data_IF_262961069874
#
_entry.id   IF_262961069874
#
_cell.length_a   1.000
_cell.length_b   1.000
_cell.length_c   1.000
_cell.angle_alpha   90.00
_cell.angle_beta   90.00
_cell.angle_gamma   90.00
#
_symmetry.space_group_name_H-M   'P 1'
#
loop_
_entity.id
_entity.type
_entity.pdbx_description
1 polymer ?
#
# COMPACT_ATOMS: atom_id res chain seq x y z
N UNK A 1 -35.69 -11.07 -8.01
CA UNK A 1 -34.33 -10.23 -6.72
C UNK A 1 -32.81 -11.10 -7.55
N UNK A 2 -32.46 -10.20 -8.15
CA UNK A 2 -30.84 -10.61 -8.87
C UNK A 2 -30.13 -10.85 -7.33
N UNK A 3 -29.41 -12.15 -7.35
CA UNK A 3 -28.56 -12.07 -6.71
C UNK A 3 -27.41 -11.01 -6.73
N UNK A 4 -26.84 -10.03 -5.88
CA UNK A 4 -25.71 -9.40 -6.09
C UNK A 4 -24.46 -10.53 -6.09
N UNK A 5 -23.94 -10.62 -6.94
CA UNK A 5 -23.01 -11.48 -6.64
C UNK A 5 -21.92 -11.08 -5.22
N UNK A 6 -21.97 -12.45 -4.19
CA UNK A 6 -21.19 -11.60 -3.32
C UNK A 6 -19.81 -11.37 -3.51
N UNK A 7 -19.45 -10.49 -3.24
CA UNK A 7 -18.24 -9.96 -3.13
C UNK A 7 -17.09 -10.45 -2.50
N UNK A 8 -16.13 -11.64 -3.10
CA UNK A 8 -14.94 -12.03 -2.15
C UNK A 8 -14.56 -10.96 -0.68
N UNK A 9 -15.09 -12.14 0.25
CA UNK A 9 -14.65 -11.68 1.40
C UNK A 9 -13.06 -11.16 1.99
N UNK A 10 -12.64 -9.70 2.17
CA UNK A 10 -10.85 -9.71 1.88
C UNK A 10 -10.30 -10.94 2.93
N UNK A 11 -8.89 -11.21 2.27
CA UNK A 11 -8.51 -12.45 3.32
C UNK A 11 -7.55 -12.00 5.21
N UNK A 12 -8.84 -12.49 6.04
CA UNK A 12 -8.72 -11.91 7.32
C UNK A 12 -7.63 -11.91 7.80
N UNK A 13 -6.47 -12.95 7.10
CA UNK A 13 -5.19 -13.47 7.56
C UNK A 13 -4.24 -12.60 8.16
N UNK A 14 -4.13 -11.22 7.05
CA UNK A 14 -3.36 -10.35 7.15
C UNK A 14 -3.21 -9.31 8.65
N UNK A 15 -4.93 -9.18 8.67
CA UNK A 15 -5.18 -8.31 9.83
C UNK A 15 -5.10 -9.27 11.00
N UNK A 16 -5.40 -10.59 10.96
CA UNK A 16 -5.21 -11.56 12.38
C UNK A 16 -3.60 -11.33 13.04
N UNK A 17 -2.71 -11.88 11.69
CA UNK A 17 -1.85 -11.52 11.98
C UNK A 17 -0.72 -10.34 12.90
N UNK A 18 -1.88 -9.11 12.01
CA UNK A 18 -1.02 -7.83 12.78
C UNK A 18 -1.71 -7.68 14.21
N UNK A 19 -2.87 -7.95 14.31
CA UNK A 19 -3.78 -7.79 15.15
C UNK A 19 -3.12 -8.78 16.82
N UNK A 20 -2.60 -9.79 16.56
CA UNK A 20 -1.77 -10.92 17.28
C UNK A 20 0.02 -10.29 17.81
N UNK A 21 0.03 -8.91 17.35
CA UNK A 21 0.96 -8.57 17.38
C UNK A 21 2.30 -8.98 16.80
N UNK A 22 2.04 -10.14 15.91
CA UNK A 22 3.31 -10.55 15.13
C UNK A 22 4.06 -9.76 14.08
N UNK A 23 5.45 -9.97 14.37
CA UNK A 23 6.07 -9.67 13.08
C UNK A 23 6.01 -10.14 11.89
N UNK A 24 5.89 -9.56 10.53
CA UNK A 24 5.56 -9.39 9.68
C UNK A 24 6.62 -9.44 8.60
N UNK A 25 6.95 -10.30 7.84
CA UNK A 25 7.99 -10.25 6.74
C UNK A 25 7.32 -10.59 5.48
N UNK A 26 7.01 -9.66 4.30
CA UNK A 26 6.29 -9.04 3.29
C UNK A 26 7.36 -9.25 2.02
N UNK A 27 8.12 -9.97 1.49
CA UNK A 27 9.02 -9.88 0.62
C UNK A 27 8.18 -9.14 -0.91
N UNK A 28 9.13 -8.45 -1.51
CA UNK A 28 8.67 -7.84 -2.81
C UNK A 28 8.45 -8.79 -4.05
N UNK A 29 7.31 -9.04 -4.41
CA UNK A 29 6.99 -9.55 -5.82
C UNK A 29 6.69 -8.59 -6.66
N UNK A 30 6.87 -9.38 -8.53
CA UNK A 30 6.67 -8.48 -9.11
C UNK A 30 6.30 -9.39 -10.63
N UNK A 31 6.76 -10.71 -10.31
CA UNK A 31 6.24 -11.64 -11.60
C UNK A 31 6.15 -12.60 -10.81
N UNK A 32 5.41 -14.11 -11.64
CA UNK A 32 4.79 -15.13 -11.45
C UNK A 32 5.98 -16.17 -10.93
N UNK A 33 7.33 -15.72 -11.04
CA UNK A 33 8.40 -16.71 -10.67
C UNK A 33 8.69 -16.10 -9.07
N UNK A 34 8.98 -14.84 -9.16
CA UNK A 34 9.56 -13.94 -8.10
C UNK A 34 8.03 -14.65 -6.60
N UNK A 35 6.55 -14.30 -6.91
CA UNK A 35 5.67 -14.88 -6.30
C UNK A 35 5.77 -16.62 -6.14
N UNK A 36 6.08 -17.48 -6.97
CA UNK A 36 5.92 -19.00 -6.79
C UNK A 36 7.32 -19.32 -6.21
N UNK A 37 8.27 -18.38 -5.90
CA UNK A 37 9.36 -18.22 -4.99
C UNK A 37 9.25 -17.73 -3.67
N UNK A 38 8.74 -16.94 -3.13
CA UNK A 38 8.33 -16.58 -2.24
C UNK A 38 7.26 -17.25 -1.16
N UNK A 39 6.25 -17.88 -2.06
CA UNK A 39 5.31 -19.18 -1.35
C UNK A 39 6.31 -20.47 -1.49
N UNK A 40 7.07 -20.76 -1.82
CA UNK A 40 7.88 -22.18 -1.55
C UNK A 40 8.52 -21.35 0.09
N UNK A 41 9.39 -20.58 0.37
CA UNK A 41 9.94 -19.92 1.32
C UNK A 41 8.90 -20.38 2.40
N UNK A 42 7.10 -19.77 2.55
CA UNK A 42 6.51 -19.86 3.47
C UNK A 42 6.34 -18.70 3.98
N UNK A 43 6.50 -17.37 3.50
CA UNK A 43 6.39 -16.02 3.90
C UNK A 43 5.15 -15.90 4.52
N UNK A 44 4.79 -14.86 5.59
CA UNK A 44 3.52 -14.52 5.82
C UNK A 44 2.99 -13.53 5.27
N UNK A 45 3.37 -12.90 4.32
CA UNK A 45 2.62 -12.22 3.58
C UNK A 45 3.67 -11.71 2.31
N UNK A 46 3.22 -11.15 1.02
CA UNK A 46 3.86 -10.76 -0.25
C UNK A 46 3.35 -9.59 0.20
N UNK A 47 4.52 -8.51 -0.97
CA UNK A 47 4.18 -7.57 -1.18
C UNK A 47 4.35 -7.49 -2.58
N UNK A 48 3.54 -6.85 -3.46
CA UNK A 48 3.27 -6.77 -5.15
C UNK A 48 3.95 -5.48 -5.66
N UNK A 49 4.95 -5.05 -5.83
CA UNK A 49 5.93 -3.99 -5.52
C UNK A 49 5.61 -2.91 -6.99
N UNK A 50 5.01 -1.93 -7.19
CA UNK A 50 4.44 -0.92 -7.59
C UNK A 50 6.07 -0.73 -8.84
N UNK A 51 6.84 -0.38 -8.39
CA UNK A 51 8.09 -0.02 -8.67
C UNK A 51 8.74 -1.40 -9.83
N UNK A 52 8.80 -2.73 -9.23
CA UNK A 52 9.10 -3.95 -9.85
C UNK A 52 8.49 -4.22 -11.02
N UNK A 53 6.80 -3.99 -10.81
CA UNK A 53 5.75 -4.32 -11.63
C UNK A 53 5.85 -3.61 -12.68
N UNK A 54 6.04 -2.37 -12.74
CA UNK A 54 6.39 -1.61 -14.08
C UNK A 54 7.41 -1.88 -14.63
N UNK A 55 8.34 -2.17 -13.90
CA UNK A 55 9.72 -2.34 -14.29
C UNK A 55 9.70 -3.61 -15.61
N UNK A 56 8.92 -4.84 -14.56
CA UNK A 56 9.05 -6.43 -14.79
C UNK A 56 7.74 -5.96 -16.28
N UNK A 57 6.53 -5.96 -16.18
CA UNK A 57 5.42 -5.86 -16.65
C UNK A 57 5.72 -5.05 -18.51
N UNK A 58 5.83 -3.44 -17.75
CA UNK A 58 5.90 -2.70 -19.38
C UNK A 58 7.28 -2.29 -19.11
N UNK A 59 8.44 -2.66 -18.76
CA UNK A 59 9.56 -2.17 -19.20
C UNK A 59 10.17 -0.34 -19.55
N UNK A 60 9.29 -0.09 -18.51
CA UNK A 60 9.41 1.74 -17.85
C UNK A 60 9.50 1.91 -16.89
N UNK A 61 10.37 2.78 -16.40
CA UNK A 61 10.68 3.41 -15.21
C UNK A 61 9.05 3.92 -14.10
N UNK A 62 9.57 3.43 -12.76
CA UNK A 62 8.40 3.90 -11.87
C UNK A 62 8.33 5.35 -11.93
N UNK A 63 7.23 5.91 -12.51
CA UNK A 63 7.15 7.59 -12.96
C UNK A 63 5.82 7.93 -13.08
N UNK A 64 5.12 7.00 -12.50
CA UNK A 64 3.87 7.39 -12.46
C UNK A 64 3.32 7.12 -13.85
N UNK A 65 3.85 6.13 -14.33
CA UNK A 65 3.06 6.16 -16.03
C UNK A 65 2.41 4.89 -16.26
N UNK A 66 2.50 4.00 -15.29
CA UNK A 66 1.55 2.66 -14.79
C UNK A 66 0.30 3.17 -14.99
N UNK A 67 -1.31 2.61 -15.53
CA UNK A 67 -2.12 2.98 -15.17
C UNK A 67 -2.83 1.96 -13.96
N UNK A 68 -3.90 2.41 -13.61
CA UNK A 68 -4.45 1.64 -12.57
C UNK A 68 -4.80 -0.04 -12.86
N UNK A 69 -5.74 0.27 -14.21
CA UNK A 69 -6.10 -0.87 -15.17
C UNK A 69 -4.61 -2.19 -15.49
N UNK A 70 -3.64 -1.38 -15.71
CA UNK A 70 -2.35 -2.28 -15.63
C UNK A 70 -1.93 -2.85 -14.41
N UNK A 71 -1.70 -2.14 -13.32
CA UNK A 71 -1.51 -2.33 -12.19
C UNK A 71 -2.21 -3.43 -11.35
N UNK A 72 -3.45 -3.12 -11.47
CA UNK A 72 -4.97 -4.10 -11.19
C UNK A 72 -4.66 -5.32 -11.85
N UNK A 73 -4.59 -5.93 -13.06
CA UNK A 73 -3.88 -6.68 -14.16
C UNK A 73 -3.31 -7.77 -13.50
N UNK A 74 -2.11 -6.51 -13.33
CA UNK A 74 -0.76 -7.88 -13.16
C UNK A 74 -0.55 -8.08 -11.57
N UNK A 75 -1.41 -7.20 -10.56
CA UNK A 75 -1.68 -7.64 -8.95
C UNK A 75 -2.76 -8.64 -8.97
N UNK A 76 -3.68 -8.84 -9.85
CA UNK A 76 -4.74 -10.18 -9.90
C UNK A 76 -4.03 -11.45 -10.12
N UNK A 77 -2.69 -10.92 -10.64
CA UNK A 77 -1.92 -12.25 -11.29
C UNK A 77 -1.38 -12.90 -9.86
N UNK A 78 -0.84 -11.68 -9.15
CA UNK A 78 -0.23 -12.03 -7.78
C UNK A 78 -1.06 -12.84 -7.07
N UNK A 79 -2.57 -12.49 -7.01
CA UNK A 79 -3.26 -12.57 -6.01
C UNK A 79 -3.68 -14.18 -6.33
N UNK A 80 -3.64 -14.20 -7.65
CA UNK A 80 -4.57 -15.95 -8.16
C UNK A 80 -3.56 -17.00 -7.88
N UNK A 81 -1.86 -16.93 -7.58
CA UNK A 81 -0.70 -17.46 -7.26
C UNK A 81 -0.51 -17.59 -5.96
N UNK A 82 -0.40 -16.74 -5.36
CA UNK A 82 -0.04 -16.70 -3.81
C UNK A 82 -1.33 -17.05 -3.15
N UNK A 83 -0.83 -18.11 -1.97
CA UNK A 83 -1.39 -18.80 -0.76
C UNK A 83 -1.14 -17.68 -0.02
N UNK A 84 -0.02 -16.70 0.28
CA UNK A 84 -0.26 -15.89 1.24
C UNK A 84 -0.91 -14.62 0.98
N UNK A 85 -1.17 -13.83 2.14
CA UNK A 85 -1.87 -12.27 1.77
C UNK A 85 -1.22 -11.35 0.96
N UNK A 86 -2.01 -10.57 0.06
CA UNK A 86 -0.83 -9.96 -0.44
C UNK A 86 -1.22 -8.52 -0.36
N UNK A 87 0.10 -7.54 -0.03
CA UNK A 87 0.14 -6.17 0.04
C UNK A 87 0.52 -5.76 -1.64
N UNK A 88 -0.69 -4.70 -1.77
CA UNK A 88 -0.36 -4.11 -2.95
C UNK A 88 -0.25 -2.99 -3.43
N UNK A 89 0.83 -2.36 -3.74
CA UNK A 89 1.27 -0.87 -4.76
C UNK A 89 0.34 -0.36 -5.57
N UNK A 90 -0.36 0.75 -4.94
CA UNK A 90 -1.28 1.60 -5.30
C UNK A 90 -0.75 2.97 -5.51
N UNK A 91 0.39 3.15 -6.12
CA UNK A 91 1.10 4.69 -5.76
C UNK A 91 0.04 5.39 -4.99
N UNK A 92 0.25 6.70 -5.63
CA UNK A 92 -1.35 7.46 -5.19
C UNK A 92 -2.48 7.86 -5.51
N UNK A 93 -2.85 6.29 -5.72
CA UNK A 93 -4.57 5.87 -5.49
C UNK A 93 -4.51 6.38 -7.12
N UNK A 94 -4.25 6.77 -7.94
CA UNK A 94 -4.21 6.64 -9.24
C UNK A 94 -5.13 7.80 -9.80
N UNK A 95 -5.15 8.98 -9.07
CA UNK A 95 -6.06 10.02 -9.28
C UNK A 95 -6.43 10.95 -8.24
N UNK A 96 -7.81 11.71 -8.11
CA UNK A 96 -8.48 12.41 -6.87
C UNK A 96 -9.18 11.25 -6.51
N UNK A 97 -9.82 11.90 -5.19
CA UNK A 97 -10.78 11.26 -4.50
C UNK A 97 -11.50 9.93 -4.85
N UNK A 98 -12.28 10.47 -5.97
CA UNK A 98 -13.06 9.37 -7.10
C UNK A 98 -12.28 8.11 -7.33
N UNK A 99 -10.99 8.82 -7.79
CA UNK A 99 -10.14 7.48 -8.15
C UNK A 99 -9.49 6.81 -7.29
N UNK A 100 -9.08 7.01 -6.06
CA UNK A 100 -9.15 6.40 -4.67
C UNK A 100 -10.00 5.83 -4.23
N UNK A 101 -11.62 5.75 -4.44
CA UNK A 101 -12.60 5.23 -4.20
C UNK A 101 -12.53 3.73 -5.02
N UNK A 102 -12.38 4.08 -6.81
CA UNK A 102 -12.58 3.35 -7.49
C UNK A 102 -11.49 2.18 -7.21
N UNK A 103 -9.90 2.61 -6.95
CA UNK A 103 -8.85 2.06 -6.86
C UNK A 103 -8.72 0.71 -5.99
N UNK A 104 -9.63 1.43 -4.05
CA UNK A 104 -9.76 0.53 -3.22
C UNK A 104 -10.94 -0.57 -3.82
N UNK A 105 -11.80 -0.43 -4.34
CA UNK A 105 -13.02 -0.80 -4.48
C UNK A 105 -12.64 -2.51 -5.70
N UNK A 106 -11.77 -2.14 -6.46
CA UNK A 106 -10.93 -2.67 -7.83
C UNK A 106 -10.33 -3.68 -7.16
N UNK A 107 -9.10 -3.15 -6.30
CA UNK A 107 -7.93 -3.90 -5.33
C UNK A 107 -8.64 -5.12 -4.41
N UNK A 108 -9.54 -4.64 -3.62
CA UNK A 108 -9.99 -5.64 -2.68
C UNK A 108 -10.96 -6.42 -3.41
N UNK A 109 -11.64 -6.25 -4.73
CA UNK A 109 -12.57 -7.48 -5.47
C UNK A 109 -11.45 -8.01 -6.14
N UNK A 110 -9.99 -8.17 -6.87
CA UNK A 110 -9.11 -8.41 -7.05
C UNK A 110 -8.90 -9.05 -6.16
N UNK A 111 -9.07 -9.48 -4.54
CA UNK A 111 -8.84 -10.48 -3.51
C UNK A 111 -7.31 -9.69 -3.05
N UNK A 112 -6.64 -8.59 -2.96
CA UNK A 112 -5.85 -7.97 -1.89
C UNK A 112 -6.50 -8.14 -0.50
N UNK A 113 -5.44 -8.32 0.18
CA UNK A 113 -5.53 -8.05 1.43
C UNK A 113 -5.27 -6.56 2.12
N UNK A 114 -4.01 -6.12 1.31
CA UNK A 114 -3.86 -4.82 1.90
C UNK A 114 -3.81 -3.91 0.52
N UNK A 115 -3.98 -2.37 0.91
CA UNK A 115 -3.49 -1.40 -0.50
C UNK A 115 -2.65 -0.61 0.17
N UNK A 116 -1.69 0.03 -0.43
CA UNK A 116 -0.62 0.95 -0.37
C UNK A 116 -0.75 1.90 -1.04
N UNK A 117 -1.40 3.34 -0.31
CA UNK A 117 -1.24 4.45 -0.95
C UNK A 117 -0.56 5.77 -0.77
N UNK A 118 0.32 6.50 -1.16
CA UNK A 118 1.45 7.77 -0.67
C UNK A 118 1.09 8.65 -1.00
N UNK A 119 1.43 9.64 0.07
CA UNK A 119 1.48 11.28 -0.30
C UNK A 119 2.47 12.07 -1.49
N UNK A 120 2.45 10.66 -2.56
CA UNK A 120 3.76 11.64 -3.55
C UNK A 120 2.46 12.61 -4.35
N UNK A 121 3.34 13.59 -4.58
CA UNK A 121 2.33 14.38 -6.07
C UNK A 121 2.66 14.08 -7.26
N UNK A 122 1.47 13.73 -7.68
CA UNK A 122 1.34 13.26 -9.75
C UNK A 122 2.09 14.00 -10.60
N UNK A 123 3.14 13.73 -11.44
CA UNK A 123 3.46 12.09 -11.29
C UNK A 123 4.11 12.08 -9.90
N UNK A 124 4.30 10.81 -9.81
CA UNK A 124 5.01 10.39 -8.58
C UNK A 124 6.29 9.72 -8.91
N UNK A 125 7.09 9.34 -8.28
CA UNK A 125 8.61 8.92 -8.64
C UNK A 125 8.91 8.23 -7.61
N UNK A 126 9.93 6.98 -8.15
CA UNK A 126 10.31 5.78 -6.96
C UNK A 126 10.67 6.25 -5.60
N UNK A 127 10.40 5.54 -4.70
CA UNK A 127 10.62 6.19 -3.50
C UNK A 127 12.50 6.42 -3.30
N UNK A 128 13.16 5.79 -3.91
CA UNK A 128 14.33 6.27 -3.75
C UNK A 128 14.89 7.39 -4.44
N UNK A 129 13.97 7.94 -5.44
CA UNK A 129 14.80 9.19 -6.09
C UNK A 129 14.67 10.56 -5.87
N UNK A 130 15.36 11.28 -5.51
CA UNK A 130 15.39 12.69 -5.00
C UNK A 130 14.63 13.69 -5.73
N UNK A 131 14.14 14.83 -4.51
CA UNK A 131 13.15 15.55 -5.22
C UNK A 131 11.81 15.13 -5.07
N UNK A 132 11.14 14.18 -4.82
CA UNK A 132 10.33 13.86 -4.24
C UNK A 132 9.68 15.19 -3.58
N UNK A 133 8.09 15.08 -3.96
CA UNK A 133 7.00 16.49 -3.48
C UNK A 133 6.18 16.04 -3.16
N UNK A 134 5.20 16.43 -1.62
CA UNK A 134 4.08 15.45 -1.40
C UNK A 134 3.08 16.08 -1.40
N UNK A 135 2.18 15.80 -0.84
CA UNK A 135 0.52 16.89 -1.06
C UNK A 135 0.45 17.01 0.10
N UNK A 136 -0.66 18.35 0.71
CA UNK A 136 -0.70 18.85 1.52
C UNK A 136 -1.12 17.59 2.47
N UNK A 137 -1.00 18.00 3.80
CA UNK A 137 -1.69 16.89 4.84
C UNK A 137 -3.06 16.11 4.66
N UNK A 138 -3.64 17.24 4.82
CA UNK A 138 -5.24 17.33 4.10
C UNK A 138 -5.82 16.94 3.05
N UNK A 139 -5.13 17.09 2.15
CA UNK A 139 -5.39 16.31 1.09
C UNK A 139 -4.98 14.75 1.18
N UNK A 140 -3.74 14.30 1.45
CA UNK A 140 -3.60 13.02 1.71
C UNK A 140 -4.75 12.51 2.95
N UNK A 141 -5.24 12.74 4.10
CA UNK A 141 -6.41 12.63 5.29
C UNK A 141 -7.12 12.35 4.41
N UNK A 142 -7.63 13.27 3.07
CA UNK A 142 -9.12 13.01 2.61
C UNK A 142 -9.10 11.57 2.07
N UNK A 143 -8.02 11.52 1.05
CA UNK A 143 -7.84 10.02 0.59
C UNK A 143 -7.57 9.05 1.66
N UNK A 144 -6.86 8.69 2.61
CA UNK A 144 -6.98 8.11 3.53
C UNK A 144 -8.30 7.73 4.20
N UNK A 145 -9.04 8.53 4.33
CA UNK A 145 -10.43 8.59 4.90
C UNK A 145 -11.62 8.05 3.27
N UNK A 146 -11.24 8.79 2.35
CA UNK A 146 -12.13 7.94 0.78
C UNK A 146 -11.80 6.53 1.02
N UNK A 147 -10.59 6.46 0.85
CA UNK A 147 -9.98 4.15 1.03
C UNK A 147 -10.49 3.77 2.37
N UNK A 148 -10.18 4.18 3.16
CA UNK A 148 -11.22 3.27 4.51
C UNK A 148 -12.79 3.42 4.43
N UNK A 149 -13.42 4.25 4.52
CA UNK A 149 -14.90 4.66 3.51
C UNK A 149 -15.13 3.50 2.16
N UNK A 150 -14.35 3.54 1.55
CA UNK A 150 -14.42 2.74 0.13
C UNK A 150 -14.39 1.11 0.25
N UNK A 151 -13.95 0.67 1.28
CA UNK A 151 -13.93 -0.83 1.47
C UNK A 151 -15.08 -1.56 1.79
N UNK A 152 -15.14 -2.79 1.43
CA UNK A 152 -16.72 -3.52 1.79
C UNK A 152 -16.32 -4.33 2.96
N UNK A 153 -14.77 -4.60 3.48
CA UNK A 153 -14.44 -5.42 4.56
C UNK A 153 -14.02 -4.76 5.49
N UNK A 154 -13.77 -4.88 6.71
CA UNK A 154 -12.53 -4.37 7.33
C UNK A 154 -11.22 -5.30 7.91
N UNK A 155 -11.49 -6.32 6.62
CA UNK A 155 -10.29 -6.96 7.13
C UNK A 155 -9.48 -6.96 5.57
N UNK A 156 -9.59 -5.88 4.64
CA UNK A 156 -9.19 -5.11 3.27
C UNK A 156 -8.66 -4.49 4.23
N UNK A 157 -6.92 -4.06 4.28
CA UNK A 157 -6.22 -2.96 5.40
C UNK A 157 -5.96 -1.86 4.37
N UNK A 158 -5.69 -1.12 4.70
CA UNK A 158 -5.46 0.66 3.99
C UNK A 158 -3.81 1.06 4.65
N UNK A 159 -2.76 0.80 4.20
CA UNK A 159 -2.00 1.26 3.89
C UNK A 159 -1.50 2.74 3.77
N UNK A 160 -1.04 3.64 4.66
CA UNK A 160 -1.02 4.76 4.41
C UNK A 160 1.04 5.31 4.15
N UNK A 161 0.98 5.62 3.15
CA UNK A 161 2.90 5.92 3.25
C UNK A 161 2.97 7.49 3.03
N UNK A 162 3.95 7.84 3.62
CA UNK A 162 4.43 9.20 3.43
C UNK A 162 5.90 8.96 3.04
N UNK A 163 6.16 10.00 1.84
CA UNK A 163 7.79 10.08 1.20
C UNK A 163 8.07 11.61 2.29
N UNK A 164 7.81 12.26 2.87
CA UNK A 164 8.06 13.39 3.34
C UNK A 164 8.98 13.70 3.74
N UNK A 165 10.06 12.20 4.71
CA UNK A 165 11.06 11.98 5.25
C UNK A 165 12.26 12.84 4.55
N UNK A 166 12.50 12.35 3.12
CA UNK A 166 13.72 12.94 2.02
C UNK A 166 13.45 14.37 1.66
N UNK A 167 12.72 15.08 1.36
CA UNK A 167 12.62 16.19 1.32
C UNK A 167 12.07 17.55 2.17
N UNK A 168 11.28 17.02 2.86
CA UNK A 168 10.77 18.05 4.48
C UNK A 168 11.15 17.19 5.63
N UNK A 169 11.77 16.71 5.96
CA UNK A 169 12.26 15.81 7.20
C UNK A 169 11.72 14.70 8.36
N UNK A 170 11.99 14.08 8.86
CA UNK A 170 11.67 13.32 10.26
C UNK A 170 10.78 13.65 10.91
N UNK A 171 10.74 14.73 11.45
CA UNK A 171 9.32 15.54 12.27
C UNK A 171 8.50 15.62 11.45
N UNK A 172 8.39 16.23 9.90
CA UNK A 172 7.52 15.94 9.21
C UNK A 172 6.86 15.28 9.07
N UNK A 173 7.40 13.84 8.62
CA UNK A 173 7.42 12.42 8.06
C UNK A 173 6.47 12.02 9.28
N UNK A 174 7.17 12.03 10.49
CA UNK A 174 5.92 11.63 11.40
C UNK A 174 4.68 12.57 11.97
N UNK A 175 4.36 13.29 11.90
CA UNK A 175 3.34 14.16 12.21
C UNK A 175 2.48 13.60 10.94
N UNK A 176 3.06 13.46 9.68
CA UNK A 176 1.81 12.92 8.66
C UNK A 176 1.15 11.75 9.11
N UNK A 177 2.31 10.61 9.15
CA UNK A 177 2.12 9.61 9.84
C UNK A 177 1.10 9.55 10.92
N UNK A 178 1.10 10.08 11.73
CA UNK A 178 0.08 10.42 13.21
C UNK A 178 -1.26 10.96 12.63
N UNK A 179 -1.51 11.95 11.81
CA UNK A 179 -2.68 12.35 10.68
C UNK A 179 -3.11 11.25 9.74
N UNK A 180 -2.55 10.74 9.50
CA UNK A 180 -3.13 9.35 8.77
C UNK A 180 -3.55 8.12 9.34
N UNK A 181 -3.00 7.95 10.13
CA UNK A 181 -3.75 7.25 11.80
C UNK A 181 -4.77 7.66 12.09
N UNK A 182 -4.74 8.82 12.03
CA UNK A 182 -5.78 9.67 12.64
C UNK A 182 -6.66 9.53 11.69
N UNK A 183 -6.88 9.80 10.31
CA UNK A 183 -7.81 9.42 9.60
C UNK A 183 -8.13 8.05 8.77
N UNK A 184 -7.73 7.18 10.18
CA UNK A 184 -8.13 6.00 9.98
C UNK A 184 -7.49 4.60 9.29
N UNK A 185 -6.51 5.20 8.76
CA UNK A 185 -4.97 3.79 8.30
C UNK A 185 -4.67 2.75 9.03
N UNK A 186 -4.69 1.77 8.31
CA UNK A 186 -4.37 0.44 9.65
C UNK A 186 -3.08 0.16 9.89
N UNK A 187 -2.52 0.71 8.95
CA UNK A 187 -0.67 0.65 9.08
C UNK A 187 0.24 1.87 8.28
N UNK A 188 0.90 1.93 8.76
CA UNK A 188 1.56 3.47 8.12
C UNK A 188 3.25 2.96 7.70
N UNK A 189 3.29 3.44 6.55
CA UNK A 189 4.68 3.13 6.31
C UNK A 189 5.44 4.59 5.21
N UNK A 190 6.85 5.02 6.82
CA UNK A 190 7.40 6.35 6.42
C UNK A 190 8.13 5.67 5.43
N UNK A 191 8.81 6.21 4.40
CA UNK A 191 9.79 5.76 3.49
C UNK A 191 10.90 6.30 3.60
N UNK A 192 11.65 5.81 3.39
CA UNK A 192 13.85 6.19 3.45
C UNK A 192 14.01 6.89 5.11
N UNK A 193 13.71 6.35 5.93
CA UNK A 193 14.06 6.40 6.98
C UNK A 193 15.22 6.19 7.25
N UNK A 194 16.45 7.58 7.87
CA UNK A 194 17.92 6.72 7.73
C UNK A 194 18.87 6.25 8.68
N UNK A 195 18.08 5.75 9.72
CA UNK A 195 18.89 5.18 11.00
C UNK A 195 17.86 4.29 11.97
N UNK A 196 18.54 3.90 12.62
CA UNK A 196 17.80 2.60 13.23
C UNK A 196 17.29 3.38 14.44
N UNK A 197 17.42 4.72 14.97
CA UNK A 197 17.12 5.71 15.85
C UNK A 197 15.98 6.43 15.05
N UNK A 198 16.00 6.95 13.93
CA UNK A 198 14.92 7.34 13.52
C UNK A 198 13.32 6.01 13.46
N UNK A 199 13.74 5.02 13.20
CA UNK A 199 12.85 4.02 12.94
C UNK A 199 12.17 3.59 14.29
N UNK A 200 12.88 3.67 15.48
CA UNK A 200 12.48 3.23 16.54
C UNK A 200 11.76 4.79 17.42
N UNK A 201 11.86 5.63 16.64
CA UNK A 201 11.35 7.05 17.33
C UNK A 201 9.91 7.18 16.47
N UNK A 202 10.07 6.39 15.61
CA UNK A 202 8.86 6.74 14.28
C UNK A 202 7.83 5.20 14.72
N UNK A 203 7.96 4.55 15.48
CA UNK A 203 7.37 3.63 15.88
C UNK A 203 6.70 3.99 17.00
N UNK A 204 7.44 4.58 18.19
CA UNK A 204 7.19 5.14 19.37
C UNK A 204 5.89 5.94 18.82
N UNK A 205 5.73 6.83 18.01
CA UNK A 205 5.49 8.35 17.70
C UNK A 205 4.27 7.83 17.09
N UNK A 206 4.14 7.09 16.22
CA UNK A 206 2.60 6.66 15.12
C UNK A 206 2.49 5.41 15.72
N UNK A 207 1.24 5.36 17.15
CA UNK A 207 0.32 4.82 17.04
C UNK A 207 -0.41 3.64 16.11
N UNK A 208 0.13 3.00 15.82
CA UNK A 208 -0.36 1.81 14.73
C UNK A 208 0.68 0.93 14.13
N UNK A 209 0.74 -0.39 13.57
CA UNK A 209 1.52 -1.15 13.02
C UNK A 209 2.17 -0.45 11.57
N UNK A 210 3.76 -0.84 11.79
CA UNK A 210 4.57 0.37 10.44
C UNK A 210 4.89 -1.23 9.80
#
# INVERSE_FOLDING_TARGET
>A
ASRLAEFPVADPRLKQKLDSGRFIVAPGVFDMMSTMLAERVGFDAVYASGYWLTASYLGIPDAGIATYTEMLNRVGKVVEKSTAPVIADADTGFGGLLNVHHTVRGYERAGVSAIQIEDQEFPKKCGHTPYRRVVSIEDMVAKVRVAVDARSSPDFLVIARTDARGGLGFDEAVRRGQAYAEAGADIVFVEALHSEDEMLRACKAIRKPM
#
